data_IF_213160728098
#
_entry.id   IF_213160728098
#
_cell.length_a   1.000
_cell.length_b   1.000
_cell.length_c   1.000
_cell.angle_alpha   90.00
_cell.angle_beta   90.00
_cell.angle_gamma   90.00
#
_symmetry.space_group_name_H-M   'P 1'
#
loop_
_entity.id
_entity.type
_entity.pdbx_description
1 polymer ?
#
# COMPACT_ATOMS: atom_id res chain seq x y z
N UNK A 1 10.79 -10.25 -8.26
CA UNK A 1 10.31 -9.00 -8.40
C UNK A 1 9.08 -8.56 -7.73
N UNK A 2 9.15 -7.27 -7.04
CA UNK A 2 8.04 -6.82 -6.95
C UNK A 2 6.77 -6.26 -7.69
N UNK A 3 5.82 -7.29 -7.74
CA UNK A 3 4.96 -7.33 -8.50
C UNK A 3 3.41 -7.11 -7.86
N UNK A 4 3.51 -6.47 -6.79
CA UNK A 4 1.98 -5.96 -6.72
C UNK A 4 2.88 -4.45 -6.08
N UNK A 5 1.34 -3.79 -5.90
CA UNK A 5 1.86 -2.05 -5.32
C UNK A 5 0.76 -2.19 -4.53
N UNK A 6 1.38 -0.90 -3.38
CA UNK A 6 1.24 -0.54 -2.15
C UNK A 6 0.25 -0.04 -1.93
N UNK A 7 -1.23 -0.12 -1.67
CA UNK A 7 -2.34 0.74 -1.58
C UNK A 7 -2.34 1.97 -0.97
N UNK A 8 -1.19 1.90 0.21
CA UNK A 8 -0.87 3.18 0.84
C UNK A 8 -0.18 4.38 -0.09
N UNK A 9 1.15 3.76 -0.52
CA UNK A 9 2.16 4.42 -0.97
C UNK A 9 2.00 4.75 -2.62
N UNK A 10 1.56 3.52 -3.28
CA UNK A 10 1.48 3.61 -4.75
C UNK A 10 2.78 3.09 -5.47
N UNK A 11 3.83 2.40 -4.70
CA UNK A 11 4.93 1.74 -5.15
C UNK A 11 4.83 0.49 -5.07
N UNK A 12 5.68 -0.19 -5.96
CA UNK A 12 5.67 -1.99 -6.25
C UNK A 12 6.80 -2.19 -5.36
N UNK A 13 6.22 -2.82 -4.28
CA UNK A 13 6.89 -3.34 -2.95
C UNK A 13 6.53 -4.67 -2.19
N UNK A 14 4.83 -4.90 -2.73
CA UNK A 14 4.82 -6.20 -2.37
C UNK A 14 5.23 -7.60 -3.52
N UNK A 15 5.15 -8.37 -2.68
CA UNK A 15 5.84 -9.86 -3.21
C UNK A 15 4.52 -10.55 -4.06
N UNK A 16 3.58 -10.37 -3.01
CA UNK A 16 2.29 -11.13 -2.89
C UNK A 16 0.75 -10.61 -2.68
N UNK A 17 -0.22 -11.12 -3.57
CA UNK A 17 -1.53 -10.59 -3.67
C UNK A 17 -2.11 -10.13 -2.39
N UNK A 18 -3.46 -9.37 -2.46
CA UNK A 18 -3.83 -8.51 -1.45
C UNK A 18 -4.30 -9.21 -0.09
N UNK A 19 -4.13 -8.77 1.06
CA UNK A 19 -3.98 -9.05 2.36
C UNK A 19 -2.97 -10.31 2.41
N UNK A 20 -1.55 -10.22 2.34
CA UNK A 20 -0.42 -10.99 2.26
C UNK A 20 0.20 -10.45 3.32
N UNK A 21 -0.23 -9.75 4.40
CA UNK A 21 0.45 -9.43 5.87
C UNK A 21 1.81 -8.77 5.53
N UNK A 22 2.17 -8.51 4.66
CA UNK A 22 3.78 -7.90 4.03
C UNK A 22 3.44 -6.34 4.64
N UNK A 23 4.17 -5.59 5.22
CA UNK A 23 4.79 -4.39 5.69
C UNK A 23 5.84 -3.80 4.49
N UNK A 24 5.15 -2.78 3.94
CA UNK A 24 5.54 -2.16 2.89
C UNK A 24 6.75 -1.52 3.73
N UNK A 25 8.11 -1.50 2.65
CA UNK A 25 9.38 -0.67 3.47
C UNK A 25 9.47 0.57 2.81
N UNK A 26 8.66 1.50 2.30
CA UNK A 26 8.20 2.67 1.86
C UNK A 26 7.06 3.25 2.69
N UNK A 27 6.73 2.65 2.62
CA UNK A 27 5.63 3.46 3.57
C UNK A 27 5.06 2.96 5.23
N UNK A 28 6.07 2.09 5.63
CA UNK A 28 5.31 0.67 6.89
C UNK A 28 3.55 0.53 6.62
N UNK A 29 3.15 0.91 6.03
CA UNK A 29 1.71 0.13 5.83
C UNK A 29 1.39 -1.15 5.63
N UNK A 30 1.03 -2.12 6.76
CA UNK A 30 0.92 -3.59 6.65
C UNK A 30 -0.12 -4.05 5.56
N UNK A 31 0.09 -4.53 4.24
CA UNK A 31 -1.20 -5.16 3.22
C UNK A 31 -2.02 -6.12 4.78
N UNK A 32 -2.72 -5.54 5.11
CA UNK A 32 -4.07 -7.01 5.47
C UNK A 32 -5.42 -6.81 5.42
N UNK A 33 -5.02 -6.08 3.88
CA UNK A 33 -6.30 -6.67 2.61
C UNK A 33 -7.46 -5.61 2.99
N UNK A 34 -7.20 -4.89 4.09
CA UNK A 34 -8.60 -4.03 4.42
C UNK A 34 -8.55 -2.62 3.97
N UNK A 35 -9.26 -2.18 3.11
CA UNK A 35 -9.70 -1.43 2.50
C UNK A 35 -10.76 -0.25 3.03
N UNK A 36 -10.92 0.91 2.62
CA UNK A 36 -12.03 2.37 3.09
C UNK A 36 -13.01 1.67 2.30
N UNK A 37 -13.95 0.92 3.07
CA UNK A 37 -15.09 0.66 2.64
C UNK A 37 -16.35 1.80 3.08
N UNK A 38 -17.29 2.48 2.09
CA UNK A 38 -18.46 2.90 2.83
C UNK A 38 -19.30 2.34 3.66
N UNK A 39 -18.86 3.08 5.23
CA UNK A 39 -19.97 2.93 6.16
C UNK A 39 -19.28 1.34 7.40
N UNK A 40 -18.09 0.87 6.93
CA UNK A 40 -17.94 -0.14 7.43
C UNK A 40 -16.57 0.23 7.80
N UNK A 41 -15.83 0.29 9.38
CA UNK A 41 -14.59 0.35 9.89
C UNK A 41 -13.78 -0.27 10.69
N UNK A 42 -12.78 -0.89 10.41
CA UNK A 42 -11.99 -1.52 10.96
C UNK A 42 -10.75 -1.28 10.30
N UNK A 43 -9.56 -1.04 11.40
CA UNK A 43 -8.79 -0.86 11.24
C UNK A 43 -7.19 -1.91 11.40
N UNK A 44 -8.39 -3.16 11.53
CA UNK A 44 -7.58 -4.55 11.17
C UNK A 44 -6.32 -4.28 12.06
N UNK A 45 -4.60 -4.33 11.29
CA UNK A 45 -3.69 -4.43 11.82
C UNK A 45 -2.45 -3.13 11.76
N UNK A 46 -3.58 -2.34 10.88
CA UNK A 46 -2.63 -0.66 11.25
C UNK A 46 -3.80 0.42 12.39
N UNK A 47 -3.34 1.15 12.68
CA UNK A 47 -3.84 2.36 13.21
C UNK A 47 -4.38 3.47 13.07
N UNK A 48 -4.50 3.82 11.41
CA UNK A 48 -5.33 4.83 10.70
C UNK A 48 -5.84 3.73 9.76
N UNK A 49 -7.16 4.28 8.93
CA UNK A 49 -7.50 3.77 7.91
C UNK A 49 -6.43 3.84 6.66
N UNK A 50 -6.75 3.33 5.56
CA UNK A 50 -5.75 3.77 4.51
C UNK A 50 -6.26 5.38 3.71
N UNK A 51 -7.17 5.46 3.33
CA UNK A 51 -7.08 7.00 3.10
C UNK A 51 -6.25 8.17 3.88
N UNK A 52 -6.25 8.08 5.43
CA UNK A 52 -5.30 8.70 6.00
C UNK A 52 -3.49 8.24 6.00
N UNK A 53 -3.40 6.79 6.14
CA UNK A 53 -2.17 6.80 5.61
C UNK A 53 -1.58 6.96 4.57
N UNK A 54 -2.46 7.26 3.29
CA UNK A 54 -2.21 8.09 2.10
C UNK A 54 -1.63 9.62 2.33
N UNK A 55 -2.50 9.71 2.89
CA UNK A 55 -2.67 11.54 3.19
C UNK A 55 -1.26 11.65 4.25
N UNK A 56 -1.07 10.94 5.07
CA UNK A 56 0.45 10.99 5.74
C UNK A 56 1.26 10.28 5.02
N UNK A 57 1.15 9.55 4.16
CA UNK A 57 2.51 9.30 3.17
C UNK A 57 2.75 10.42 2.41
N UNK A 58 2.11 11.27 1.95
CA UNK A 58 1.99 12.74 1.03
C UNK A 58 3.02 13.43 2.20
N UNK A 59 2.59 13.37 3.24
CA UNK A 59 3.00 14.83 4.22
C UNK A 59 4.71 14.32 4.75
N UNK A 60 4.24 13.09 5.05
CA UNK A 60 5.58 12.67 6.24
C UNK A 60 6.11 11.30 6.03
N UNK A 61 5.97 10.70 4.29
CA UNK A 61 6.52 9.85 3.69
C UNK A 61 6.65 8.54 4.61
N UNK A 62 5.36 8.34 5.21
CA UNK A 62 5.41 6.92 6.14
C UNK A 62 3.64 6.97 6.30
N UNK A 63 3.22 5.83 6.62
CA UNK A 63 1.52 5.92 6.82
C UNK A 63 1.67 6.28 8.32
N UNK A 64 2.79 6.50 8.89
CA UNK A 64 2.14 7.14 10.27
C UNK A 64 3.40 8.12 10.88
N UNK A 65 3.54 9.21 11.37
CA UNK A 65 4.39 10.39 11.51
C UNK A 65 5.48 9.13 12.49
N UNK A 66 5.08 8.49 13.36
CA UNK A 66 5.43 7.68 14.16
C UNK A 66 6.78 6.37 13.44
N UNK A 67 6.20 6.34 12.71
CA UNK A 67 7.09 5.11 11.57
C UNK A 67 8.00 5.53 11.06
N UNK A 68 8.79 6.49 10.49
CA UNK A 68 9.73 7.42 10.22
C UNK A 68 10.60 6.90 10.12
N UNK A 69 10.96 6.19 11.46
CA UNK A 69 12.55 5.47 11.86
C UNK A 69 12.43 4.16 11.04
N UNK A 70 11.64 3.36 10.49
CA UNK A 70 11.26 2.70 9.60
C UNK A 70 11.46 2.31 8.52
N UNK A 71 11.31 3.38 7.59
CA UNK A 71 10.70 3.59 6.16
C UNK A 71 12.45 3.94 5.62
N UNK A 72 12.26 3.38 4.22
CA UNK A 72 13.40 3.36 3.08
C UNK A 72 12.85 3.92 1.77
N UNK A 73 13.79 4.65 0.99
CA UNK A 73 13.62 5.24 -0.49
C UNK A 73 13.07 3.85 -0.91
N UNK A 74 11.95 3.81 -2.24
CA UNK A 74 12.00 3.00 -2.99
C UNK A 74 13.66 2.67 -3.73
N UNK A 75 13.75 1.13 -4.00
CA UNK A 75 14.53 0.62 -4.69
C UNK A 75 14.01 0.84 -6.20
N UNK A 76 15.10 0.97 -7.63
CA UNK A 76 15.17 1.15 -9.12
C UNK A 76 13.79 -0.16 -9.32
N UNK A 77 13.95 -0.77 -9.16
CA UNK A 77 12.69 -2.15 -9.32
C UNK A 77 11.39 -2.05 -8.59
N UNK A 78 10.95 -1.28 -7.44
CA UNK A 78 9.91 -0.92 -7.14
C UNK A 78 9.18 0.64 -7.76
N UNK A 79 8.92 0.73 -8.71
CA UNK A 79 8.55 1.85 -9.70
C UNK A 79 7.20 2.34 -8.52
N UNK A 80 7.33 4.16 -8.73
CA UNK A 80 6.03 4.42 -8.26
C UNK A 80 4.87 4.53 -9.69
N UNK A 81 3.81 3.40 -9.33
CA UNK A 81 2.82 3.65 -10.75
C UNK A 81 1.62 3.82 -10.27
N UNK A 82 1.00 5.27 -8.88
CA UNK A 82 0.20 6.00 -8.80
C UNK A 82 -0.26 5.94 -7.60
N UNK A 83 -0.88 6.88 -7.50
CA UNK A 83 -1.90 6.76 -6.23
C UNK A 83 -3.28 6.48 -6.73
N UNK A 84 -4.49 5.74 -6.70
CA UNK A 84 -5.75 5.47 -6.58
C UNK A 84 -6.03 4.88 -7.82
N UNK A 85 -5.86 3.07 -7.60
CA UNK A 85 -7.26 2.60 -8.27
C UNK A 85 -8.05 2.04 -6.69
N UNK A 86 -9.52 2.41 -7.17
CA UNK A 86 -10.30 1.36 -6.14
C UNK A 86 -10.00 0.21 -6.01
N UNK A 87 -11.24 -0.57 -5.95
CA UNK A 87 -11.51 -1.79 -5.85
C UNK A 87 -10.70 -2.74 -7.20
N UNK A 88 -10.16 -2.01 -8.15
CA UNK A 88 -9.05 -3.09 -9.29
C UNK A 88 -7.64 -3.14 -8.99
N UNK A 89 -7.44 -4.45 -8.98
CA UNK A 89 -6.31 -4.91 -9.54
C UNK A 89 -4.75 -4.34 -9.31
N UNK A 90 -4.19 -4.76 -8.20
CA UNK A 90 -2.54 -4.47 -7.62
C UNK A 90 -1.77 -4.65 -8.80
N UNK A 91 -2.32 -5.47 -9.58
CA UNK A 91 -1.65 -6.06 -11.17
C UNK A 91 -1.59 -4.80 -12.59
N UNK A 92 -0.50 -4.97 -13.09
CA UNK A 92 -0.80 -4.14 -14.55
C UNK A 92 -1.29 -5.46 -15.50
N UNK A 93 -1.69 -6.72 -14.84
CA UNK A 93 -1.58 -8.03 -15.96
C UNK A 93 -3.05 -8.81 -15.45
N UNK A 94 -4.09 -8.41 -15.59
CA UNK A 94 -5.45 -9.27 -16.10
C UNK A 94 -6.09 -8.49 -17.22
N UNK A 95 -5.14 -8.51 -18.51
CA UNK A 95 -5.93 -8.68 -19.70
C UNK A 95 -5.50 -9.91 -20.33
N UNK A 96 -5.00 -11.41 -19.88
CA UNK A 96 -5.13 -12.06 -20.49
C UNK A 96 -5.21 -13.80 -19.31
N UNK A 97 -6.31 -13.04 -19.04
CA UNK A 97 -7.30 -14.68 -19.23
C UNK A 97 -8.02 -14.94 -19.96
N UNK A 98 -8.09 -16.16 -20.63
CA UNK A 98 -8.64 -16.66 -22.20
C UNK A 98 -10.21 -16.68 -21.30
#
# INVERSE_FOLDING_TARGET
MCNYVCDCCGYRTLHNPRGSYQICPVCFWQDDGVVDEKGYYDTGANHVKLSEAQANFKKFKACEESTLGYVRNPDKSEPYVGELRGFMERTLEEENIL
#
